data_IF_414686337712
#
_entry.id   IF_414686337712
#
_cell.length_a   1.000
_cell.length_b   1.000
_cell.length_c   1.000
_cell.angle_alpha   90.00
_cell.angle_beta   90.00
_cell.angle_gamma   90.00
#
_symmetry.space_group_name_H-M   'P 1'
#
loop_
_entity.id
_entity.type
_entity.pdbx_description
1 polymer ?
#
# COMPACT_ATOMS: atom_id res chain seq x y z
N UNK A 1 1.22 -6.80 9.01
CA UNK A 1 0.22 -7.20 8.06
C UNK A 1 -0.60 -5.91 8.18
N UNK A 2 -1.40 -5.22 6.77
CA UNK A 2 -1.74 -3.88 6.88
C UNK A 2 -2.83 -4.31 6.50
N UNK A 3 -4.45 -3.90 6.78
CA UNK A 3 -5.26 -4.15 5.25
C UNK A 3 -5.06 -2.94 4.83
N UNK A 4 -4.95 -2.82 3.59
CA UNK A 4 -5.55 -1.88 2.43
C UNK A 4 -6.87 -2.03 1.33
N UNK A 5 -7.57 -1.21 1.43
CA UNK A 5 -8.43 -1.02 0.38
C UNK A 5 -8.09 0.20 -0.78
N UNK A 6 -7.98 -0.73 -2.35
CA UNK A 6 -6.94 -0.66 -3.30
C UNK A 6 -7.77 -0.78 -4.09
N UNK A 7 -7.63 -0.23 -5.60
CA UNK A 7 -8.15 -0.57 -6.85
C UNK A 7 -6.59 -1.12 -7.91
N UNK A 8 -7.08 -2.40 -8.25
CA UNK A 8 -5.75 -3.18 -9.46
C UNK A 8 -6.47 -2.93 -10.74
N UNK A 9 -5.70 -2.07 -11.27
CA UNK A 9 -6.06 -1.86 -12.79
C UNK A 9 -5.25 -3.14 -13.49
N UNK A 10 -5.78 -3.08 -14.82
CA UNK A 10 -5.36 -4.41 -15.84
C UNK A 10 -3.66 -4.41 -16.00
N UNK A 11 -3.62 -3.36 -16.03
CA UNK A 11 -1.80 -3.13 -15.92
C UNK A 11 -0.88 -4.06 -14.58
N UNK A 12 -1.56 -4.57 -13.61
CA UNK A 12 -1.12 -4.51 -12.56
C UNK A 12 -0.56 -3.35 -11.75
N UNK A 13 -1.27 -1.98 -12.10
CA UNK A 13 -1.01 -0.89 -11.42
C UNK A 13 -2.33 -0.97 -9.88
N UNK A 14 -1.91 -0.31 -8.67
CA UNK A 14 -2.27 -0.25 -7.57
C UNK A 14 -2.28 0.92 -7.17
N UNK A 15 -3.91 1.64 -6.89
CA UNK A 15 -4.33 2.74 -6.03
C UNK A 15 -4.74 2.60 -5.37
N UNK A 16 -4.43 2.54 -4.03
CA UNK A 16 -4.63 2.75 -2.79
C UNK A 16 -5.05 3.71 -2.32
N UNK A 17 -6.22 3.70 -1.55
CA UNK A 17 -6.99 4.76 -1.09
C UNK A 17 -7.12 4.60 0.27
N UNK A 18 -6.84 3.86 1.11
CA UNK A 18 -6.83 3.63 2.61
C UNK A 18 -5.77 2.57 3.43
N UNK A 19 -5.61 2.79 4.33
CA UNK A 19 -5.18 1.52 4.92
C UNK A 19 -5.15 1.59 6.34
N UNK A 20 -5.14 0.17 7.17
CA UNK A 20 -5.67 -0.16 8.69
C UNK A 20 -4.77 0.52 9.52
N UNK A 21 -4.93 1.36 10.61
CA UNK A 21 -3.93 1.60 11.31
C UNK A 21 -4.56 1.58 12.64
N UNK A 22 -4.16 0.60 13.99
CA UNK A 22 -4.93 0.66 15.11
C UNK A 22 -6.36 0.50 15.12
N UNK A 23 -6.81 -0.30 13.82
CA UNK A 23 -8.03 -0.84 13.87
C UNK A 23 -9.37 0.10 12.99
N UNK A 24 -8.36 1.49 12.84
CA UNK A 24 -9.25 2.85 11.78
C UNK A 24 -8.50 2.54 10.54
N UNK A 25 -9.72 3.08 9.24
CA UNK A 25 -9.45 2.84 8.36
C UNK A 25 -8.41 4.28 8.04
N UNK A 26 -7.70 4.73 7.77
CA UNK A 26 -6.73 5.80 7.46
C UNK A 26 -6.60 6.37 5.88
N UNK A 27 -7.55 7.26 5.04
CA UNK A 27 -6.67 7.60 3.82
C UNK A 27 -5.39 8.05 3.48
N UNK A 28 -5.14 7.71 2.78
CA UNK A 28 -3.60 8.02 2.36
C UNK A 28 -3.64 9.05 0.93
N UNK A 29 -2.39 9.50 0.53
CA UNK A 29 -2.03 10.06 -0.69
C UNK A 29 -0.92 8.58 -1.23
N UNK A 30 -1.23 8.42 -2.68
CA UNK A 30 -0.37 7.48 -3.32
C UNK A 30 1.22 8.18 -3.83
N UNK A 31 1.92 8.17 -3.75
CA UNK A 31 3.35 8.44 -4.80
C UNK A 31 3.30 7.15 -5.64
N UNK A 32 4.80 7.43 -5.88
CA UNK A 32 5.30 6.19 -6.79
C UNK A 32 4.84 4.55 -6.62
N UNK A 33 4.74 4.06 -7.62
CA UNK A 33 4.76 2.10 -7.43
C UNK A 33 5.49 1.81 -8.15
N UNK A 34 6.03 0.99 -7.99
CA UNK A 34 7.21 -0.28 -8.55
C UNK A 34 7.17 -1.46 -8.07
N UNK A 35 7.79 -2.16 -9.04
CA UNK A 35 7.92 -3.96 -8.65
C UNK A 35 9.18 -4.74 -8.72
N UNK A 36 9.58 -4.93 -7.61
CA UNK A 36 10.75 -5.54 -7.73
C UNK A 36 10.49 -7.54 -7.38
N UNK A 37 11.74 -8.16 -6.68
CA UNK A 37 11.62 -9.45 -6.59
C UNK A 37 11.06 -9.63 -4.93
N UNK A 38 10.68 -8.57 -3.68
CA UNK A 38 9.96 -8.48 -2.92
C UNK A 38 8.57 -8.31 -3.37
N UNK A 39 7.58 -7.66 -4.11
CA UNK A 39 6.16 -7.99 -4.29
C UNK A 39 6.34 -6.12 -5.30
N UNK A 40 4.85 -5.94 -5.20
CA UNK A 40 4.44 -4.93 -5.78
C UNK A 40 4.54 -3.79 -4.48
N UNK A 41 5.05 -2.71 -4.57
CA UNK A 41 5.85 -1.46 -3.83
C UNK A 41 4.92 -0.23 -4.17
N UNK A 42 4.26 0.79 -3.16
CA UNK A 42 3.32 1.87 -3.54
C UNK A 42 3.92 2.51 -2.28
N UNK A 43 4.32 3.74 -2.80
CA UNK A 43 4.72 5.06 -1.75
C UNK A 43 3.68 5.66 -1.59
N UNK A 44 2.75 5.65 0.07
CA UNK A 44 1.71 6.20 0.57
C UNK A 44 2.30 7.47 1.08
N UNK A 45 1.87 8.88 1.66
CA UNK A 45 1.87 9.80 2.79
C UNK A 45 0.51 9.51 3.26
N UNK A 46 0.58 9.41 4.94
CA UNK A 46 -0.30 9.58 5.93
C UNK A 46 -0.51 10.22 6.51
N UNK A 47 -1.20 10.57 7.18
CA UNK A 47 -1.59 12.20 7.95
C UNK A 47 -0.37 12.26 9.02
N UNK A 48 0.20 14.07 9.12
CA UNK A 48 0.96 14.29 9.64
C UNK A 48 2.28 14.39 8.88
N UNK A 49 1.98 13.98 7.70
CA UNK A 49 3.16 14.51 6.67
C UNK A 49 4.27 12.77 6.59
N UNK A 50 4.15 11.85 7.28
CA UNK A 50 4.21 10.67 7.52
C UNK A 50 4.51 10.01 5.91
N UNK A 51 5.73 8.92 5.49
CA UNK A 51 6.05 8.57 4.53
C UNK A 51 6.10 6.83 4.76
N UNK A 52 4.87 6.16 4.47
CA UNK A 52 5.21 4.72 4.83
C UNK A 52 5.38 3.86 3.31
N UNK A 53 6.26 2.79 3.01
CA UNK A 53 5.80 2.22 1.84
C UNK A 53 4.56 0.60 2.53
N UNK A 54 4.52 0.88 1.31
CA UNK A 54 3.12 -0.46 1.52
C UNK A 54 3.53 -1.35 0.25
N UNK A 55 4.58 -3.00 0.79
CA UNK A 55 4.46 -4.24 -0.16
C UNK A 55 3.80 -5.13 0.00
N UNK A 56 3.20 -5.47 -1.24
CA UNK A 56 1.95 -6.55 -1.80
C UNK A 56 3.42 -7.68 -2.10
N UNK A 57 3.16 -8.45 -0.99
CA UNK A 57 3.61 -10.10 -0.90
C UNK A 57 3.03 -10.63 -1.65
N UNK A 58 3.42 -11.61 -3.11
CA UNK A 58 2.87 -12.44 -3.85
C UNK A 58 3.00 -13.43 -3.24
N UNK A 59 3.86 -13.82 -1.97
CA UNK A 59 3.68 -15.52 -1.77
C UNK A 59 2.34 -15.75 -0.73
N UNK A 60 2.18 -14.39 0.11
CA UNK A 60 1.56 -14.09 1.00
C UNK A 60 -0.05 -13.62 0.93
N UNK A 61 0.39 -13.34 -0.58
CA UNK A 61 -1.27 -12.37 -0.81
C UNK A 61 -1.26 -10.72 0.34
N UNK A 62 -0.56 -10.64 0.83
CA UNK A 62 -0.53 -9.68 2.52
C UNK A 62 0.17 -8.36 1.67
N UNK A 63 -0.28 -7.25 2.30
CA UNK A 63 0.14 -6.23 2.60
C UNK A 63 1.11 -5.74 3.42
N UNK A 64 2.05 -5.20 3.78
CA UNK A 64 2.84 -5.32 4.70
C UNK A 64 3.43 -3.58 4.68
N UNK A 65 3.44 -2.93 5.87
CA UNK A 65 3.69 -1.25 5.85
C UNK A 65 5.02 -1.24 6.68
N UNK A 66 6.21 -0.74 5.64
CA UNK A 66 7.20 -0.33 6.53
C UNK A 66 7.63 1.13 6.22
#
# INVERSE_FOLDING_TARGET
MVGVDCLFGVDGAVRVRRIQLGGDWVPVVQGRQWLDQAGRHVLVMLPGEQVGELVLRADRMAWELT
#
